data_IF_285970007440
#
_entry.id   IF_285970007440
#
_cell.length_a   1.000
_cell.length_b   1.000
_cell.length_c   1.000
_cell.angle_alpha   90.00
_cell.angle_beta   90.00
_cell.angle_gamma   90.00
#
_symmetry.space_group_name_H-M   'P 1'
#
loop_
_entity.id
_entity.type
_entity.pdbx_description
1 polymer ?
#
# COMPACT_ATOMS: atom_id res chain seq x y z
N UNK A 1 16.46 0.71 -9.15
CA UNK A 1 15.18 1.37 -8.90
C UNK A 1 15.53 1.81 -7.36
N UNK A 2 16.05 1.45 -6.68
CA UNK A 2 15.94 1.82 -5.23
C UNK A 2 16.88 3.00 -5.22
N UNK A 3 18.12 2.96 -5.72
CA UNK A 3 18.32 4.74 -6.11
C UNK A 3 18.02 5.80 -6.79
N UNK A 4 17.26 5.42 -7.49
CA UNK A 4 16.55 6.28 -8.28
C UNK A 4 15.33 6.49 -7.83
N UNK A 5 14.59 5.89 -7.22
CA UNK A 5 13.60 6.44 -6.05
C UNK A 5 14.44 7.16 -5.24
N UNK A 6 15.35 6.81 -4.51
CA UNK A 6 15.90 8.02 -3.67
C UNK A 6 16.45 8.73 -4.36
N UNK A 7 17.20 9.25 -5.39
CA UNK A 7 17.39 10.18 -5.80
C UNK A 7 16.03 11.52 -6.72
N UNK A 8 15.12 10.48 -6.67
CA UNK A 8 14.01 11.17 -7.38
C UNK A 8 12.91 11.54 -5.84
N UNK A 9 13.46 10.89 -4.67
CA UNK A 9 12.45 11.40 -3.76
C UNK A 9 13.08 12.63 -3.25
N UNK A 10 14.58 12.38 -3.09
CA UNK A 10 15.62 13.74 -2.31
C UNK A 10 15.03 14.84 -3.33
N UNK A 11 14.85 15.02 -4.64
CA UNK A 11 14.35 16.27 -5.48
C UNK A 11 13.19 16.66 -5.06
N UNK A 12 12.29 15.71 -4.64
CA UNK A 12 11.08 16.01 -3.87
C UNK A 12 9.63 15.63 -4.81
N UNK A 13 10.36 14.68 -6.16
CA UNK A 13 9.53 14.53 -6.93
C UNK A 13 8.76 13.05 -6.27
N UNK A 14 9.02 12.85 -5.04
CA UNK A 14 8.46 11.47 -4.78
C UNK A 14 7.10 11.49 -4.10
N UNK A 15 6.61 13.16 -3.73
CA UNK A 15 5.07 13.23 -3.55
C UNK A 15 3.78 12.86 -4.54
N UNK A 16 2.56 13.00 -3.73
CA UNK A 16 1.72 12.90 -4.54
C UNK A 16 0.14 13.45 -4.14
N UNK A 17 -0.20 14.77 -4.86
CA UNK A 17 -1.23 15.39 -4.16
C UNK A 17 -1.12 16.34 -2.83
N UNK A 18 -2.38 16.64 -2.08
CA UNK A 18 -1.87 17.15 -1.10
C UNK A 18 -1.33 16.50 0.49
N UNK A 19 -1.90 14.98 0.15
CA UNK A 19 -1.54 13.91 0.73
C UNK A 19 -0.11 13.27 1.24
N UNK A 20 0.84 13.69 0.31
CA UNK A 20 2.06 13.17 0.70
C UNK A 20 2.99 14.05 -0.03
N UNK A 21 3.42 14.95 0.74
CA UNK A 21 4.19 15.96 0.36
C UNK A 21 5.74 15.30 -0.22
N UNK A 22 6.43 15.79 -1.24
CA UNK A 22 7.88 15.40 -1.50
C UNK A 22 9.17 15.50 -0.14
N UNK A 23 8.75 16.28 0.59
CA UNK A 23 9.94 16.65 1.76
C UNK A 23 9.41 15.41 2.74
N UNK A 24 8.26 15.05 2.96
CA UNK A 24 7.85 13.99 4.10
C UNK A 24 8.34 12.75 3.28
N UNK A 25 7.86 12.74 2.08
CA UNK A 25 8.49 11.45 1.10
C UNK A 25 10.38 11.42 1.43
N UNK A 26 10.64 12.65 1.19
CA UNK A 26 12.17 12.58 0.97
C UNK A 26 12.50 12.51 2.38
N UNK A 27 12.25 12.66 3.47
CA UNK A 27 12.49 12.56 5.11
C UNK A 27 12.34 10.77 5.43
N UNK A 28 11.27 10.66 4.64
CA UNK A 28 10.61 9.06 5.13
C UNK A 28 11.60 8.04 4.36
N UNK A 29 12.73 8.20 3.21
CA UNK A 29 13.22 6.89 2.64
C UNK A 29 14.68 7.65 3.02
N UNK A 30 14.88 8.54 3.82
CA UNK A 30 16.28 8.83 4.47
C UNK A 30 16.24 7.88 5.45
N UNK A 31 15.25 7.92 6.43
CA UNK A 31 15.41 7.49 7.56
C UNK A 31 14.99 6.19 7.50
N UNK A 32 14.63 5.46 5.83
CA UNK A 32 14.21 3.85 5.77
C UNK A 32 15.57 3.41 5.47
N UNK A 33 16.98 4.38 5.29
CA UNK A 33 17.95 3.87 4.61
C UNK A 33 19.05 4.49 5.47
N UNK A 34 18.72 4.84 6.70
CA UNK A 34 19.72 5.52 7.36
C UNK A 34 20.32 4.41 8.82
N UNK A 35 19.71 3.51 9.22
CA UNK A 35 19.90 2.13 9.59
C UNK A 35 21.01 1.01 9.02
N UNK A 36 21.17 1.27 7.71
CA UNK A 36 21.90 0.28 6.31
C UNK A 36 22.86 1.13 6.09
N UNK A 37 23.26 2.64 6.62
CA UNK A 37 24.51 3.44 5.98
C UNK A 37 24.26 4.11 4.07
N UNK A 38 22.62 3.91 4.22
CA UNK A 38 22.11 4.06 2.77
C UNK A 38 21.66 3.94 2.17
N UNK A 39 21.02 3.97 0.35
CA UNK A 39 19.82 3.31 0.20
C UNK A 39 21.09 1.85 -0.32
N UNK A 40 22.17 2.32 -0.81
CA UNK A 40 22.99 0.57 -1.01
C UNK A 40 23.50 -0.30 -0.27
N UNK A 41 23.40 0.07 1.00
CA UNK A 41 23.62 -0.78 2.03
C UNK A 41 22.25 -1.24 2.32
N UNK A 42 20.28 -0.64 2.62
CA UNK A 42 18.91 -1.25 2.38
C UNK A 42 19.42 -2.19 1.24
N UNK A 43 19.64 -2.14 0.05
CA UNK A 43 19.74 -2.79 -0.94
C UNK A 43 20.64 -4.36 -1.11
N UNK A 44 21.31 -3.95 -0.29
CA UNK A 44 22.14 -5.32 0.40
C UNK A 44 21.61 -5.72 0.94
N UNK A 45 21.43 -5.18 2.24
CA UNK A 45 20.46 -6.25 3.22
C UNK A 45 18.83 -6.61 2.23
N UNK A 46 18.55 -6.06 1.76
CA UNK A 46 17.08 -7.07 1.05
C UNK A 46 17.84 -7.92 0.16
N UNK A 47 18.85 -7.91 -0.64
CA UNK A 47 19.85 -8.98 -1.55
C UNK A 47 20.41 -9.85 -0.67
N UNK A 48 20.63 -9.90 0.41
CA UNK A 48 21.58 -10.85 0.80
C UNK A 48 21.17 -11.46 2.32
N UNK A 49 20.39 -10.83 2.92
CA UNK A 49 19.84 -10.92 4.61
C UNK A 49 18.20 -11.74 4.63
N UNK A 50 17.49 -10.90 3.46
CA UNK A 50 16.45 -11.17 3.35
C UNK A 50 15.80 -11.90 1.93
N UNK A 51 17.00 -11.69 1.22
CA UNK A 51 16.97 -12.61 -0.12
C UNK A 51 15.51 -12.59 -0.67
N UNK A 52 15.02 -11.19 -1.12
CA UNK A 52 14.01 -10.57 -1.71
C UNK A 52 13.82 -11.37 -3.44
N UNK A 53 12.65 -11.69 -4.01
CA UNK A 53 13.21 -12.78 -5.09
C UNK A 53 13.47 -11.59 -6.35
N UNK A 54 13.94 -11.77 -7.04
CA UNK A 54 14.48 -11.26 -8.27
C UNK A 54 15.68 -9.88 -7.75
N UNK A 55 15.96 -9.71 -6.55
CA UNK A 55 16.69 -8.71 -6.15
C UNK A 55 18.16 -8.04 -7.03
N UNK A 56 19.06 -9.15 -7.97
CA UNK A 56 19.84 -9.32 -8.79
C UNK A 56 19.54 -9.05 -10.34
N UNK A 57 18.07 -9.24 -10.79
CA UNK A 57 17.49 -9.04 -11.78
C UNK A 57 16.91 -7.35 -11.97
N UNK A 58 17.03 -6.65 -13.09
CA UNK A 58 15.68 -5.87 -13.86
C UNK A 58 14.52 -6.55 -14.28
N UNK A 59 13.52 -6.19 -13.28
CA UNK A 59 12.16 -6.61 -13.23
C UNK A 59 11.12 -5.40 -13.76
N UNK A 60 10.06 -5.63 -15.00
CA UNK A 60 9.07 -4.86 -15.02
C UNK A 60 7.98 -5.62 -14.82
N UNK A 61 7.23 -5.14 -14.79
CA UNK A 61 5.61 -5.23 -15.05
C UNK A 61 5.52 -6.11 -13.50
N UNK A 62 4.37 -7.13 -13.15
CA UNK A 62 4.05 -7.93 -12.09
C UNK A 62 5.18 -8.25 -11.50
N UNK A 63 6.62 -8.84 -12.18
CA UNK A 63 7.28 -9.13 -11.37
C UNK A 63 8.16 -8.27 -10.57
N UNK A 64 8.37 -6.79 -11.08
CA UNK A 64 8.62 -5.71 -9.95
C UNK A 64 7.76 -5.24 -9.34
N UNK A 65 6.16 -5.04 -9.63
CA UNK A 65 5.42 -5.01 -8.35
C UNK A 65 5.73 -6.66 -7.33
N UNK A 66 5.66 -7.65 -7.08
CA UNK A 66 5.62 -8.40 -6.77
C UNK A 66 6.86 -8.22 -5.72
N UNK A 67 8.26 -7.84 -6.41
CA UNK A 67 9.24 -7.45 -5.38
C UNK A 67 9.17 -6.01 -4.75
N UNK A 68 8.42 -5.43 -5.21
CA UNK A 68 8.02 -4.35 -4.16
C UNK A 68 7.00 -4.47 -2.97
N UNK A 69 6.17 -5.61 -3.26
CA UNK A 69 5.53 -6.13 -2.04
C UNK A 69 5.80 -6.92 -1.40
N UNK A 70 7.43 -7.42 -1.28
CA UNK A 70 7.94 -7.88 -0.32
C UNK A 70 9.16 -7.27 0.12
N UNK A 71 9.47 -5.89 -0.54
CA UNK A 71 10.20 -5.21 0.11
C UNK A 71 9.12 -3.85 0.72
N UNK A 72 8.17 -3.32 0.98
CA UNK A 72 7.33 -2.72 1.54
C UNK A 72 6.70 -3.61 2.82
N UNK A 73 6.75 -4.78 2.79
CA UNK A 73 6.31 -5.22 4.06
C UNK A 73 8.06 -5.62 4.73
N UNK A 74 8.92 -5.51 4.70
CA UNK A 74 9.96 -5.81 5.34
C UNK A 74 10.47 -4.22 5.93
N UNK A 75 10.45 -2.99 5.06
CA UNK A 75 10.07 -2.16 5.65
C UNK A 75 9.56 -1.45 6.52
N UNK A 76 8.38 -1.97 6.53
CA UNK A 76 7.29 -1.77 7.94
C UNK A 76 7.67 -2.50 9.04
N UNK A 77 8.51 -4.00 8.65
CA UNK A 77 8.77 -4.34 10.27
C UNK A 77 10.16 -4.03 10.67
N UNK A 78 10.80 -3.60 9.63
CA UNK A 78 12.00 -2.55 10.60
C UNK A 78 11.66 -1.28 10.75
N UNK A 79 10.48 -1.28 11.46
CA UNK A 79 10.54 0.03 12.09
C UNK A 79 10.64 -0.14 13.30
N UNK A 80 11.33 0.70 14.08
CA UNK A 80 11.70 1.09 14.94
C UNK A 80 11.38 2.33 15.89
N UNK A 81 10.85 2.03 17.43
CA UNK A 81 10.51 3.85 17.86
C UNK A 81 12.02 3.98 18.23
N UNK A 82 12.38 5.42 18.19
CA UNK A 82 13.67 6.09 18.42
C UNK A 82 13.99 5.56 20.09
N UNK A 83 15.22 5.21 19.91
CA UNK A 83 15.70 4.65 21.12
C UNK A 83 15.85 5.79 22.16
N UNK A 84 15.94 7.50 22.06
CA UNK A 84 16.15 8.44 22.70
C UNK A 84 14.23 8.17 23.44
N UNK A 85 13.43 8.16 22.92
CA UNK A 85 12.06 7.92 23.11
C UNK A 85 11.77 6.89 24.48
N UNK A 86 12.69 5.59 24.04
CA UNK A 86 12.70 4.74 24.67
C UNK A 86 13.80 4.58 26.02
N UNK A 87 14.33 5.28 26.11
CA UNK A 87 15.46 5.62 27.29
C UNK A 87 14.88 7.15 27.84
N UNK A 88 13.88 7.90 27.85
CA UNK A 88 13.03 9.01 28.10
C UNK A 88 11.94 8.39 28.69
N UNK A 89 11.61 6.89 28.44
CA UNK A 89 9.94 6.83 28.59
C UNK A 89 9.67 7.53 29.97
N UNK A 90 10.40 7.22 30.92
CA UNK A 90 9.70 7.45 32.73
C UNK A 90 9.17 9.22 32.48
N UNK A 91 10.25 9.77 31.71
CA UNK A 91 9.56 11.54 31.92
C UNK A 91 8.28 11.34 30.81
N UNK A 92 8.06 10.80 29.51
CA UNK A 92 7.16 10.78 28.74
C UNK A 92 6.00 10.41 29.51
N UNK A 93 6.10 9.12 30.52
CA UNK A 93 4.95 8.53 31.24
C UNK A 93 4.34 9.64 32.23
N UNK A 94 5.48 10.52 32.94
CA UNK A 94 4.86 11.75 33.79
C UNK A 94 4.24 12.22 33.02
N UNK A 95 4.31 12.98 31.85
CA UNK A 95 3.99 14.19 30.79
C UNK A 95 2.40 13.66 30.78
N UNK A 96 3.03 12.08 30.32
CA UNK A 96 0.91 11.52 29.73
C UNK A 96 0.18 11.19 30.73
N UNK A 97 0.94 11.27 31.94
CA UNK A 97 -0.10 10.95 33.31
C UNK A 97 -0.87 12.16 34.25
N UNK A 98 -0.31 13.42 33.41
CA UNK A 98 -0.90 14.67 33.91
C UNK A 98 -2.50 14.40 34.27
N UNK A 99 -3.40 15.62 34.53
CA UNK A 99 -4.79 15.76 35.15
C UNK A 99 -5.30 15.78 33.89
N UNK A 100 -6.10 14.64 33.79
CA UNK A 100 -7.11 14.35 32.48
C UNK A 100 -8.68 15.00 33.00
N UNK A 101 -9.64 15.36 31.68
CA UNK A 101 -10.81 15.76 32.18
C UNK A 101 -11.89 15.26 32.80
N UNK A 102 -11.25 13.63 33.60
CA UNK A 102 -12.04 13.23 34.54
C UNK A 102 -11.43 12.66 35.49
N UNK A 103 -10.46 13.08 36.24
CA UNK A 103 -9.65 13.30 37.39
C UNK A 103 -8.44 12.68 37.27
N UNK A 104 -7.98 11.35 38.20
CA UNK A 104 -6.59 10.43 38.14
C UNK A 104 -6.69 9.46 37.11
N UNK A 105 -5.65 9.84 36.23
CA UNK A 105 -5.43 8.56 34.85
C UNK A 105 -4.78 7.18 35.77
N UNK A 106 -5.23 6.05 35.15
CA UNK A 106 -4.90 5.11 35.27
C UNK A 106 -3.47 5.05 34.22
N UNK A 107 -2.58 3.63 34.35
CA UNK A 107 -2.13 3.66 33.54
C UNK A 107 -2.41 2.86 32.12
N UNK A 108 -3.49 2.42 31.75
CA UNK A 108 -3.98 2.08 30.55
C UNK A 108 -4.22 3.17 29.48
N UNK A 109 -4.80 4.93 30.22
CA UNK A 109 -4.79 6.33 29.82
C UNK A 109 -3.03 6.51 29.36
N UNK A 110 -2.42 6.61 30.31
CA UNK A 110 -1.00 6.86 30.06
C UNK A 110 -0.17 5.96 28.89
N UNK A 111 -0.24 4.45 29.00
CA UNK A 111 0.26 3.74 27.51
C UNK A 111 -0.27 4.03 26.69
N UNK A 112 -1.68 4.15 26.39
CA UNK A 112 -2.04 5.03 25.04
C UNK A 112 -1.81 6.20 24.30
N UNK A 113 -1.80 7.01 25.20
CA UNK A 113 -0.87 8.51 25.35
C UNK A 113 0.72 8.11 25.00
N UNK A 114 1.41 6.81 25.56
CA UNK A 114 2.66 6.75 25.23
C UNK A 114 2.62 6.38 23.70
N UNK A 115 2.10 5.47 23.66
CA UNK A 115 1.40 5.04 21.89
C UNK A 115 1.40 5.89 20.89
N UNK A 116 0.78 6.99 21.02
CA UNK A 116 0.46 7.96 19.96
C UNK A 116 1.70 8.78 20.17
N UNK A 117 2.91 9.08 21.32
CA UNK A 117 3.57 10.33 21.45
C UNK A 117 5.05 9.47 20.82
N UNK A 118 5.18 8.07 20.81
CA UNK A 118 6.41 7.44 20.94
C UNK A 118 6.13 6.60 19.65
N UNK A 119 4.89 6.21 19.25
CA UNK A 119 4.51 4.96 18.19
C UNK A 119 4.69 5.82 16.90
N UNK A 120 3.32 6.08 17.11
CA UNK A 120 2.82 6.79 15.75
C UNK A 120 3.76 7.69 14.79
N UNK A 121 4.44 8.11 15.15
CA UNK A 121 5.41 9.34 13.98
C UNK A 121 5.87 8.42 13.41
N UNK A 122 6.73 7.34 14.06
CA UNK A 122 7.96 6.43 13.10
C UNK A 122 7.25 5.48 12.79
N UNK A 123 6.32 4.76 12.78
CA UNK A 123 5.03 4.53 12.06
C UNK A 123 4.69 4.87 11.12
N UNK A 124 4.05 5.93 11.26
CA UNK A 124 3.22 7.02 10.20
C UNK A 124 4.61 7.47 8.96
N UNK A 125 5.56 7.75 9.32
CA UNK A 125 6.79 7.70 8.47
C UNK A 125 7.41 6.57 7.85
N UNK A 126 7.17 5.53 8.07
CA UNK A 126 6.86 4.35 7.39
C UNK A 126 5.73 3.91 6.13
N UNK A 127 4.97 4.31 6.66
CA UNK A 127 3.61 4.32 5.93
C UNK A 127 3.68 5.21 4.39
N UNK A 128 4.55 6.24 4.48
CA UNK A 128 4.80 7.61 4.02
C UNK A 128 5.53 6.96 2.96
N UNK A 129 6.86 6.62 3.18
CA UNK A 129 7.72 5.28 2.82
C UNK A 129 7.06 4.26 1.60
N UNK A 130 6.41 3.77 2.50
CA UNK A 130 5.32 2.75 1.74
C UNK A 130 4.71 2.92 0.53
N UNK A 131 3.45 4.09 1.25
CA UNK A 131 2.76 4.61 0.01
C UNK A 131 3.65 5.33 -1.07
N UNK A 132 4.84 6.30 -1.15
CA UNK A 132 5.63 6.52 -2.16
C UNK A 132 6.59 5.43 -2.98
N UNK A 133 6.68 4.78 -2.58
CA UNK A 133 6.77 3.38 -3.02
C UNK A 133 6.04 2.85 -4.22
N UNK A 134 5.04 2.88 -3.58
CA UNK A 134 3.73 1.97 -4.32
C UNK A 134 3.86 3.09 -5.77
N UNK A 135 3.17 4.75 -5.06
CA UNK A 135 2.75 5.67 -6.41
C UNK A 135 4.07 5.38 -7.55
N UNK A 136 5.58 5.43 -7.01
CA UNK A 136 6.67 5.89 -7.78
C UNK A 136 6.34 4.73 -8.41
N UNK A 137 6.44 3.02 -8.20
CA UNK A 137 6.64 2.01 -8.67
C UNK A 137 5.65 2.49 -9.82
N UNK A 138 4.13 2.04 -9.52
CA UNK A 138 3.04 2.27 -10.44
C UNK A 138 3.34 3.38 -11.57
N UNK A 139 3.56 4.90 -11.57
CA UNK A 139 4.32 5.82 -12.09
C UNK A 139 4.98 5.56 -12.88
N UNK A 140 5.54 4.67 -12.82
CA UNK A 140 6.74 3.79 -13.79
C UNK A 140 6.22 2.93 -15.17
N UNK A 141 5.03 2.40 -14.29
CA UNK A 141 4.97 0.99 -14.97
C UNK A 141 4.11 1.89 -16.25
N UNK A 142 3.99 2.78 -16.69
CA UNK A 142 3.39 3.43 -17.87
C UNK A 142 4.46 3.66 -19.17
N UNK A 143 5.62 3.54 -18.78
CA UNK A 143 6.81 3.81 -19.51
C UNK A 143 7.42 2.69 -19.68
N UNK A 144 7.26 1.58 -19.19
CA UNK A 144 7.33 -0.01 -19.33
C UNK A 144 6.48 -0.25 -20.16
N UNK A 145 5.07 0.14 -19.86
CA UNK A 145 4.37 -0.85 -21.30
C UNK A 145 4.52 0.02 -22.28
N UNK A 146 4.68 1.01 -22.71
CA UNK A 146 4.68 2.01 -23.58
C UNK A 146 6.12 1.70 -24.68
N UNK A 147 7.13 0.96 -23.46
CA UNK A 147 8.36 0.42 -24.15
C UNK A 147 7.85 -1.06 -25.16
N UNK A 148 7.14 -1.76 -24.16
CA UNK A 148 6.48 -3.16 -24.74
C UNK A 148 5.67 -2.86 -25.44
N UNK A 149 4.90 -1.82 -25.74
CA UNK A 149 3.85 -2.16 -27.04
C UNK A 149 5.08 -1.35 -28.57
N UNK A 150 6.12 -0.81 -27.96
CA UNK A 150 7.12 -0.88 -29.31
C UNK A 150 7.74 -1.92 -29.33
N UNK A 151 8.42 -2.70 -28.42
CA UNK A 151 8.47 -4.62 -28.43
C UNK A 151 7.48 -4.98 -29.35
N UNK A 152 6.19 -5.36 -29.49
CA UNK A 152 5.30 -5.76 -29.92
C UNK A 152 5.10 -4.82 -31.44
N UNK A 153 5.25 -3.79 -31.78
CA UNK A 153 5.23 -3.42 -32.95
C UNK A 153 6.31 -3.70 -34.10
N UNK A 154 7.08 -4.24 -33.55
CA UNK A 154 8.82 -4.91 -33.68
C UNK A 154 8.64 -6.32 -34.14
N UNK A 155 8.36 -7.25 -33.62
CA UNK A 155 8.66 -8.79 -32.76
C UNK A 155 7.40 -9.31 -33.71
N UNK A 156 7.98 -10.64 -33.71
CA UNK A 156 6.48 -11.79 -33.49
C UNK A 156 5.25 -12.20 -33.06
N UNK A 157 5.59 -11.44 -32.40
CA UNK A 157 4.58 -11.34 -30.53
C UNK A 157 3.51 -10.54 -31.27
N UNK A 158 3.11 -9.67 -32.54
CA UNK A 158 2.46 -8.63 -32.91
C UNK A 158 1.22 -9.59 -33.12
N UNK A 159 0.86 -10.52 -33.64
CA UNK A 159 0.12 -11.99 -33.56
C UNK A 159 -0.92 -12.03 -32.75
N UNK A 160 -0.12 -11.95 -31.59
CA UNK A 160 -0.87 -12.71 -30.68
C UNK A 160 -1.35 -11.73 -29.63
N UNK A 161 -1.71 -10.31 -29.64
CA UNK A 161 -2.19 -8.91 -29.05
C UNK A 161 -2.59 -8.31 -30.00
N UNK A 162 -3.79 -7.14 -29.71
CA UNK A 162 -4.66 -6.41 -30.39
C UNK A 162 -3.87 -5.78 -31.11
N UNK A 163 -3.75 -5.11 -32.46
CA UNK A 163 -2.98 -4.15 -33.26
C UNK A 163 -3.38 -3.03 -32.56
N UNK A 164 -4.32 -2.90 -31.55
CA UNK A 164 -4.80 -1.42 -31.07
C UNK A 164 -3.32 -0.66 -30.42
N UNK A 165 -2.55 -1.57 -29.52
CA UNK A 165 -1.76 -1.11 -28.78
C UNK A 165 -1.07 -0.69 -29.85
N UNK A 166 -0.62 -1.32 -31.10
CA UNK A 166 1.06 -0.42 -31.70
C UNK A 166 0.00 0.87 -32.67
N UNK A 167 -1.17 0.62 -32.77
CA UNK A 167 -1.48 2.21 -32.93
C UNK A 167 -1.78 3.17 -32.26
N UNK A 168 -2.31 3.04 -30.85
CA UNK A 168 -2.07 4.05 -29.54
C UNK A 168 -0.93 4.19 -29.50
N UNK A 169 0.29 2.97 -29.31
CA UNK A 169 1.67 3.99 -29.44
C UNK A 169 1.87 4.89 -30.70
N UNK A 170 1.40 4.72 -31.52
CA UNK A 170 1.99 4.94 -33.16
C UNK A 170 1.12 7.15 -32.71
N UNK A 171 0.28 6.81 -32.22
CA UNK A 171 -0.56 7.98 -31.94
C UNK A 171 0.07 8.92 -30.78
N UNK A 172 0.68 8.24 -29.80
CA UNK A 172 1.17 8.81 -28.93
C UNK A 172 2.78 9.18 -28.68
N UNK A 173 3.02 9.12 -29.91
CA UNK A 173 4.87 9.15 -30.85
C UNK A 173 4.52 10.04 -31.61
N UNK A 174 3.46 10.41 -32.51
CA UNK A 174 2.86 11.35 -33.24
C UNK A 174 2.36 12.71 -32.77
N UNK A 175 2.00 12.50 -31.63
CA UNK A 175 1.78 13.97 -30.46
C UNK A 175 1.50 13.91 -29.66
N UNK A 176 2.99 14.68 -28.72
CA UNK A 176 3.45 14.87 -27.53
C UNK A 176 2.13 15.02 -26.20
N UNK A 177 1.36 15.90 -27.09
CA UNK A 177 0.41 16.45 -26.61
C UNK A 177 -0.87 15.23 -25.83
N UNK A 178 -1.08 14.38 -26.55
CA UNK A 178 -1.84 12.90 -26.53
C UNK A 178 -0.97 12.02 -25.37
N UNK A 179 0.32 11.89 -25.75
CA UNK A 179 0.94 11.40 -24.87
C UNK A 179 1.28 12.04 -23.39
N UNK A 180 1.21 13.75 -23.20
CA UNK A 180 1.11 13.95 -21.82
C UNK A 180 0.08 13.82 -21.26
N UNK A 181 -1.19 13.95 -22.18
CA UNK A 181 -2.57 14.22 -21.48
C UNK A 181 -2.75 12.35 -20.86
N UNK A 182 -2.41 11.51 -21.89
CA UNK A 182 -2.61 9.92 -21.10
C UNK A 182 -1.93 9.83 -20.08
N UNK A 183 -0.34 10.15 -20.08
CA UNK A 183 0.28 9.91 -18.83
C UNK A 183 0.02 10.62 -18.05
N UNK A 184 -0.69 11.79 -17.92
CA UNK A 184 -1.09 12.69 -16.62
C UNK A 184 -2.70 12.02 -15.87
N UNK A 185 -3.29 11.80 -16.87
CA UNK A 185 -4.56 10.97 -16.37
C UNK A 185 -3.90 9.73 -15.56
N UNK A 186 -2.84 9.06 -16.20
CA UNK A 186 -2.35 7.58 -15.32
C UNK A 186 -1.93 7.81 -14.05
N UNK A 187 -1.28 8.99 -14.15
CA UNK A 187 -0.78 9.49 -12.77
C UNK A 187 -1.69 10.13 -12.04
N UNK A 188 -2.53 10.73 -12.40
CA UNK A 188 -4.04 11.01 -11.82
C UNK A 188 -4.70 9.93 -10.38
N UNK A 189 -4.63 8.88 -11.58
CA UNK A 189 -5.23 7.40 -11.63
C UNK A 189 -4.02 6.90 -10.20
N UNK A 190 -2.91 7.27 -10.43
CA UNK A 190 -1.73 6.78 -9.30
C UNK A 190 -2.28 7.62 -8.10
N UNK A 191 -2.09 8.40 -8.22
CA UNK A 191 -2.12 9.48 -7.16
C UNK A 191 -3.51 9.17 -5.97
N UNK A 192 -4.67 8.50 -6.94
CA UNK A 192 -5.92 8.32 -5.89
C UNK A 192 -6.01 7.36 -5.56
N UNK A 193 -5.39 6.23 -5.97
CA UNK A 193 -4.99 4.69 -5.39
C UNK A 193 -4.03 4.92 -4.26
N UNK A 194 -2.74 5.64 -4.36
CA UNK A 194 -2.07 6.52 -3.47
C UNK A 194 -2.48 6.63 -1.95
N UNK A 195 -3.58 7.15 -2.07
CA UNK A 195 -4.46 8.38 -1.52
C UNK A 195 -5.04 7.25 -0.41
N UNK A 196 -6.20 6.23 -1.31
CA UNK A 196 -6.67 5.38 -0.27
C UNK A 196 -5.79 4.07 0.19
N UNK A 197 -4.24 4.00 -0.77
CA UNK A 197 -3.87 3.74 0.12
C UNK A 197 -3.47 3.90 1.67
N UNK A 198 -3.00 5.46 1.57
CA UNK A 198 -2.35 5.86 2.63
C UNK A 198 -3.46 6.38 3.89
N UNK A 199 -4.69 6.75 3.20
CA UNK A 199 -6.22 6.53 3.95
C UNK A 199 -6.12 5.73 4.77
N UNK A 200 -6.10 4.19 4.33
CA UNK A 200 -6.87 2.78 5.19
C UNK A 200 -5.41 2.89 5.77
N UNK A 201 -4.17 2.75 5.25
CA UNK A 201 -3.21 2.43 6.43
C UNK A 201 -3.12 3.40 7.67
N UNK A 202 -3.16 5.03 7.63
CA UNK A 202 -3.20 6.09 8.25
C UNK A 202 -4.48 5.72 9.51
N UNK A 203 -5.53 5.13 8.91
CA UNK A 203 -6.88 4.59 9.79
C UNK A 203 -6.84 3.61 10.77
N UNK A 204 -5.89 2.77 10.27
CA UNK A 204 -5.20 1.41 10.96
C UNK A 204 -4.17 1.97 11.82
N UNK A 205 -3.47 2.81 12.09
CA UNK A 205 -2.51 3.03 12.77
C UNK A 205 -2.77 4.00 13.67
N UNK A 206 -3.98 4.80 13.24
CA UNK A 206 -4.95 6.36 14.68
C UNK A 206 -5.99 4.86 14.71
N UNK A 207 -6.46 4.32 14.98
CA UNK A 207 -7.43 3.50 16.02
C UNK A 207 -6.69 2.18 16.29
N UNK A 208 -4.93 1.93 16.03
CA UNK A 208 -4.42 1.34 17.08
C UNK A 208 -3.29 1.88 17.81
N UNK A 209 -3.07 3.41 17.91
CA UNK A 209 -2.28 4.37 18.87
C UNK A 209 -3.56 4.55 20.03
N UNK A 210 -4.91 4.74 19.31
CA UNK A 210 -5.88 5.23 20.49
C UNK A 210 -6.58 4.02 21.22
N UNK A 211 -6.56 2.90 20.57
CA UNK A 211 -6.75 1.69 21.48
C UNK A 211 -6.04 0.61 21.53
N UNK A 212 -4.74 0.76 22.06
CA UNK A 212 -3.67 -0.34 21.53
C UNK A 212 -4.09 -1.79 22.17
N UNK A 213 -5.01 -1.94 23.59
CA UNK A 213 -5.31 -3.30 23.83
C UNK A 213 -6.45 -3.95 22.85
N UNK A 214 -6.96 -3.24 22.32
CA UNK A 214 -8.11 -3.95 21.42
C UNK A 214 -6.88 -4.68 20.08
N UNK A 215 -6.11 -4.41 19.68
CA UNK A 215 -5.16 -4.81 18.83
C UNK A 215 -3.90 -5.80 19.81
N UNK A 216 -3.73 -5.72 20.95
CA UNK A 216 -3.02 -6.70 21.72
C UNK A 216 -3.83 -7.89 22.24
N UNK A 217 -5.31 -7.97 22.30
CA UNK A 217 -6.09 -9.23 22.20
C UNK A 217 -5.74 -10.67 21.33
N UNK A 218 -5.34 -11.40 21.97
CA UNK A 218 -4.99 -12.61 20.92
C UNK A 218 -6.12 -12.54 20.37
N UNK A 219 -5.57 -13.49 19.14
CA UNK A 219 -6.47 -13.99 17.87
C UNK A 219 -7.31 -14.66 18.84
N UNK A 220 -8.77 -15.07 18.08
CA UNK A 220 -9.79 -15.85 18.62
C UNK A 220 -8.93 -17.15 17.73
N UNK A 221 -7.78 -18.40 18.06
CA UNK A 221 -8.21 -19.54 17.46
C UNK A 221 -9.63 -19.81 17.14
N UNK A 222 -10.18 -20.13 15.75
CA UNK A 222 -10.82 -21.21 15.78
C UNK A 222 -10.00 -22.66 16.03
N UNK A 223 -10.68 -23.64 17.23
CA UNK A 223 -10.36 -24.82 17.41
C UNK A 223 -11.35 -25.34 16.49
N UNK A 224 -10.92 -25.41 15.02
CA UNK A 224 -11.54 -26.58 13.82
C UNK A 224 -11.16 -27.96 14.84
N UNK A 225 -12.03 -28.40 15.42
CA UNK A 225 -11.43 -29.73 15.90
C UNK A 225 -11.63 -30.78 14.64
N UNK A 226 -10.28 -30.64 14.38
CA UNK A 226 -10.07 -31.73 13.00
C UNK A 226 -10.00 -33.31 12.94
N UNK A 227 -10.14 -33.58 15.06
CA UNK A 227 -10.62 -34.73 15.03
C UNK A 227 -11.65 -35.71 14.80
N UNK A 228 -12.56 -34.31 14.86
CA UNK A 228 -13.75 -34.70 14.48
C UNK A 228 -14.57 -35.34 12.56
N UNK A 229 -13.50 -34.31 12.11
CA UNK A 229 -13.61 -35.01 10.31
C UNK A 229 -12.95 -36.21 10.09
N UNK A 230 -11.71 -36.44 11.03
CA UNK A 230 -11.07 -37.80 10.89
C UNK A 230 -11.52 -38.92 11.19
N UNK A 231 -13.07 -39.31 10.92
CA UNK A 231 -13.28 -40.56 11.21
C UNK A 231 -12.87 -41.53 10.13
N UNK A 232 -11.90 -42.06 10.49
CA UNK A 232 -10.96 -43.29 9.13
C UNK A 232 -11.82 -43.51 8.83
N UNK A 233 -11.93 -44.18 7.75
CA UNK A 233 -13.08 -45.30 6.93
C UNK A 233 -12.70 -46.61 7.25
N UNK A 234 -13.00 -47.62 8.38
CA UNK A 234 -13.09 -48.45 8.81
C UNK A 234 -13.76 -49.41 8.32
N UNK A 235 -13.39 -50.02 7.36
CA UNK A 235 -13.39 -51.63 6.37
C UNK A 235 -14.70 -52.09 7.28
N UNK A 236 -15.56 -51.81 6.71
CA UNK A 236 -17.02 -52.95 7.16
C UNK A 236 -16.78 -54.24 6.44
N UNK A 237 -16.46 -55.25 7.59
CA UNK A 237 -16.21 -56.35 6.97
C UNK A 237 -18.14 -56.77 7.35
N UNK A 238 -18.87 -57.45 6.48
CA UNK A 238 -20.16 -57.68 6.61
C UNK A 238 -20.26 -58.80 7.76
N UNK A 239 -21.65 -58.56 8.51
CA UNK A 239 -22.40 -58.63 8.92
C UNK A 239 -23.81 -58.13 9.73
N UNK A 240 -25.05 -58.52 9.75
CA UNK A 240 -26.40 -58.08 9.53
C UNK A 240 -26.89 -57.69 10.52
N UNK A 241 -27.97 -56.91 10.77
CA UNK A 241 -28.70 -55.84 11.59
C UNK A 241 -29.00 -56.00 12.88
N UNK A 242 -29.15 -55.25 13.81
CA UNK A 242 -29.43 -54.86 15.07
C UNK A 242 -29.90 -53.40 15.23
N UNK A 243 -31.47 -53.17 15.89
CA UNK A 243 -32.45 -52.08 15.20
C UNK A 243 -32.25 -50.83 16.28
N UNK A 244 -32.01 -49.63 15.28
CA UNK A 244 -32.65 -48.83 14.80
C UNK A 244 -32.92 -47.82 16.88
N UNK A 245 -31.44 -47.28 16.78
CA UNK A 245 -31.33 -46.01 17.40
C UNK A 245 -31.63 -44.94 16.78
N UNK A 246 -32.59 -43.80 17.53
CA UNK A 246 -32.53 -42.80 17.05
C UNK A 246 -31.44 -41.51 16.57
N UNK A 247 -31.45 -41.72 15.39
CA UNK A 247 -30.65 -40.48 15.20
C UNK A 247 -30.89 -39.40 15.36
N UNK A 248 -30.21 -38.59 16.52
CA UNK A 248 -30.18 -37.32 17.32
C UNK A 248 -28.65 -37.29 17.96
N UNK A 249 -27.58 -36.54 17.11
CA UNK A 249 -26.51 -35.90 17.52
C UNK A 249 -25.58 -35.44 16.45
N UNK A 250 -25.74 -35.08 15.15
CA UNK A 250 -24.80 -34.68 14.41
C UNK A 250 -24.31 -33.22 14.93
N UNK A 251 -23.40 -33.35 15.76
CA UNK A 251 -22.70 -31.82 15.73
C UNK A 251 -22.90 -30.75 16.16
N UNK A 252 -23.97 -30.46 16.75
CA UNK A 252 -24.57 -29.14 18.05
C UNK A 252 -23.86 -29.28 19.05
N UNK A 253 -22.51 -28.78 19.60
CA UNK A 253 -22.05 -28.94 20.92
C UNK A 253 -23.18 -28.15 21.41
N UNK A 254 -23.27 -29.01 23.33
CA UNK A 254 -24.42 -28.72 24.21
C UNK A 254 -24.33 -26.95 24.55
N UNK A 255 -26.05 -26.60 24.58
CA UNK A 255 -25.58 -25.18 24.69
C UNK A 255 -25.08 -24.89 26.09
N UNK A 256 -24.38 -25.58 26.84
CA UNK A 256 -23.61 -25.38 28.01
C UNK A 256 -22.14 -25.56 27.76
N UNK A 257 -21.92 -26.29 26.62
CA UNK A 257 -20.24 -26.15 25.90
C UNK A 257 -20.16 -24.92 25.45
N UNK A 258 -21.30 -24.66 24.64
CA UNK A 258 -20.94 -23.57 23.63
C UNK A 258 -20.79 -22.12 24.38
N UNK A 259 -21.50 -22.28 25.59
CA UNK A 259 -21.46 -21.02 26.70
C UNK A 259 -19.91 -21.24 27.12
N UNK A 260 -19.80 -22.79 27.63
CA UNK A 260 -18.60 -22.74 28.21
C UNK A 260 -16.90 -22.41 28.00
N UNK A 261 -17.48 -22.33 25.97
CA UNK A 261 -16.20 -22.10 25.38
C UNK A 261 -16.24 -20.27 25.18
N UNK A 262 -17.33 -20.13 24.94
CA UNK A 262 -17.53 -18.32 25.12
C UNK A 262 -16.75 -17.97 26.35
N UNK A 263 -17.49 -18.50 27.86
CA UNK A 263 -16.86 -17.82 28.94
C UNK A 263 -15.52 -18.37 28.83
N UNK A 264 -14.83 -19.18 28.81
CA UNK A 264 -13.20 -19.17 28.51
C UNK A 264 -13.07 -18.26 27.70
N UNK A 265 -13.37 -18.44 26.44
CA UNK A 265 -12.64 -16.97 25.04
C UNK A 265 -12.81 -15.91 25.60
N UNK A 266 -13.94 -15.26 26.30
CA UNK A 266 -14.26 -14.46 26.92
C UNK A 266 -12.86 -14.20 28.28
N UNK A 267 -12.72 -14.90 28.70
CA UNK A 267 -11.60 -15.07 29.87
C UNK A 267 -10.29 -14.94 29.39
N UNK A 268 -10.37 -15.43 28.34
CA UNK A 268 -9.16 -15.40 27.72
C UNK A 268 -9.21 -13.96 26.75
N UNK A 269 -9.62 -13.62 26.60
CA UNK A 269 -9.65 -12.21 25.71
C UNK A 269 -9.92 -10.77 27.08
N UNK A 270 -10.19 -11.31 28.43
CA UNK A 270 -10.39 -10.47 29.15
C UNK A 270 -9.43 -10.80 30.49
N UNK A 271 -8.32 -11.74 29.96
CA UNK A 271 -7.31 -11.88 30.78
C UNK A 271 -5.62 -11.13 30.87
N UNK A 272 -5.02 -10.94 30.81
CA UNK A 272 -4.06 -9.91 31.32
C UNK A 272 -3.44 -10.17 29.32
N UNK A 273 -4.28 -9.86 28.61
CA UNK A 273 -3.91 -9.54 27.44
C UNK A 273 -3.92 -8.45 26.83
N UNK A 274 -2.62 -7.91 27.14
CA UNK A 274 -2.59 -6.83 26.18
C UNK A 274 -2.15 -5.43 26.33
N UNK A 275 -1.14 -5.32 27.26
CA UNK A 275 -1.03 -4.03 27.47
C UNK A 275 0.12 -3.95 28.80
N UNK A 276 -0.67 -3.81 29.99
CA UNK A 276 0.30 -3.90 31.47
C UNK A 276 0.22 -4.55 32.08
N UNK A 277 1.40 -5.10 32.95
CA UNK A 277 1.54 -5.92 33.97
C UNK A 277 0.18 -5.82 34.67
N UNK A 278 0.15 -7.48 35.01
CA UNK A 278 -1.21 -7.23 36.42
C UNK A 278 -1.40 -5.94 37.43
N UNK A 279 -0.04 -6.15 38.13
CA UNK A 279 0.14 -5.01 38.94
C UNK A 279 -0.20 -3.60 38.41
N UNK A 280 -0.15 -2.99 37.33
CA UNK A 280 -0.39 -1.73 36.88
C UNK A 280 -1.69 -1.74 36.20
N UNK A 281 -3.02 -2.53 36.00
CA UNK A 281 -3.99 -2.79 35.23
C UNK A 281 -5.04 -2.28 36.22
N UNK A 282 -5.47 -1.30 35.58
CA UNK A 282 -6.95 -0.69 36.45
C UNK A 282 -6.19 0.38 38.00
N UNK A 283 -4.91 0.45 37.74
CA UNK A 283 -4.10 1.17 39.15
C UNK A 283 -4.06 2.53 38.66
N UNK A 284 -4.13 4.01 39.35
CA UNK A 284 -4.16 4.96 39.23
C UNK A 284 -2.74 5.50 39.25
N UNK A 285 -2.45 6.32 38.33
CA UNK A 285 -1.24 6.40 38.06
C UNK A 285 -0.77 7.58 39.07
N UNK A 286 1.02 6.78 39.62
CA UNK A 286 1.62 8.05 40.70
C UNK A 286 2.45 7.89 40.19
N UNK A 287 2.94 9.40 39.83
CA UNK A 287 4.43 9.64 39.42
C UNK A 287 5.42 9.04 40.29
N UNK A 288 5.22 9.33 41.69
CA UNK A 288 6.43 8.23 42.21
C UNK A 288 6.73 6.80 41.59
N UNK A 289 5.37 6.30 41.48
CA UNK A 289 5.74 4.67 41.00
C UNK A 289 6.53 4.63 39.35
N UNK A 290 6.45 5.61 39.26
CA UNK A 290 7.38 5.40 37.65
C UNK A 290 8.68 4.91 37.34
N UNK A 291 9.49 5.41 38.27
CA UNK A 291 10.81 4.47 38.59
C UNK A 291 10.74 3.37 38.23
N UNK A 292 9.65 2.50 38.97
CA UNK A 292 9.51 1.46 39.15
C UNK A 292 9.09 0.40 38.09
N UNK A 293 7.83 1.28 37.54
CA UNK A 293 6.82 0.88 36.20
C UNK A 293 7.54 1.12 35.24
N UNK A 294 8.48 1.70 34.91
CA UNK A 294 8.99 2.33 33.65
C UNK A 294 9.68 1.06 32.99
N UNK A 295 10.29 0.58 33.45
CA UNK A 295 11.20 -0.74 32.51
C UNK A 295 10.13 -1.26 31.81
N UNK A 296 8.87 -1.73 32.66
CA UNK A 296 7.69 -2.87 32.19
C UNK A 296 7.02 -2.16 31.30
N UNK A 297 6.88 -1.48 31.64
CA UNK A 297 6.03 -0.41 30.41
C UNK A 297 7.15 0.04 29.58
N UNK A 298 8.21 0.11 29.16
CA UNK A 298 8.95 -0.19 27.96
C UNK A 298 8.63 -1.22 27.46
N UNK A 299 9.11 -2.18 27.77
CA UNK A 299 9.33 -3.61 27.41
C UNK A 299 8.10 -4.18 26.50
N UNK A 300 6.64 -3.35 27.34
CA UNK A 300 5.11 -4.00 26.86
C UNK A 300 4.83 -2.76 25.45
N UNK A 301 5.39 -1.25 25.81
CA UNK A 301 5.04 -0.13 24.69
C UNK A 301 6.41 -0.50 23.65
N UNK A 302 7.54 -1.42 23.37
CA UNK A 302 8.09 -2.07 22.27
C UNK A 302 7.32 -2.98 21.73
N UNK A 303 7.22 -4.09 22.66
CA UNK A 303 6.04 -5.73 22.05
C UNK A 303 4.88 -4.80 21.29
N UNK A 304 4.09 -3.75 21.66
CA UNK A 304 2.91 -3.38 21.25
C UNK A 304 3.17 -2.76 19.90
N UNK A 305 5.07 -1.78 20.22
CA UNK A 305 4.71 -1.20 18.61
C UNK A 305 5.21 -2.58 17.71
N UNK A 306 5.92 -3.69 17.92
CA UNK A 306 6.63 -4.32 16.79
C UNK A 306 5.09 -5.50 16.58
N UNK A 307 4.15 -5.69 17.15
CA UNK A 307 2.89 -5.96 16.86
C UNK A 307 2.26 -5.09 15.89
N UNK A 308 1.68 -3.47 16.12
CA UNK A 308 1.39 -2.82 15.31
C UNK A 308 2.08 -2.98 14.20
N UNK A 309 3.58 -2.90 13.83
CA UNK A 309 4.28 -2.77 12.50
C UNK A 309 4.07 -4.17 11.73
N UNK A 310 3.89 -5.29 12.58
CA UNK A 310 3.59 -6.67 12.03
C UNK A 310 2.23 -6.38 11.11
N UNK A 311 1.37 -6.05 12.16
CA UNK A 311 -0.04 -5.42 11.26
C UNK A 311 -0.32 -4.83 10.61
N UNK A 312 0.73 -3.71 10.28
CA UNK A 312 0.45 -2.64 8.99
C UNK A 312 1.46 -3.15 8.10
N UNK A 313 2.64 -4.30 8.73
CA UNK A 313 3.28 -4.72 7.32
C UNK A 313 2.03 -5.33 5.97
N UNK A 314 1.45 -6.40 7.41
CA UNK A 314 0.38 -7.25 6.58
C UNK A 314 -0.72 -6.47 5.90
N UNK A 315 -1.22 -5.45 6.10
CA UNK A 315 -2.11 -4.27 5.96
C UNK A 315 -1.55 -3.75 4.16
N UNK A 316 -0.64 -3.46 4.52
CA UNK A 316 0.49 -2.77 3.74
C UNK A 316 0.72 -3.51 2.59
N UNK A 317 0.51 -4.60 2.84
CA UNK A 317 1.11 -5.69 1.78
C UNK A 317 -0.56 -6.07 1.38
N UNK A 318 -1.31 -6.13 1.85
CA UNK A 318 -2.64 -6.81 0.99
C UNK A 318 -3.74 -5.37 0.60
N UNK A 319 -3.57 -4.14 0.91
CA UNK A 319 -3.47 -2.89 0.81
C UNK A 319 -3.05 -2.76 -0.68
N UNK A 320 -1.74 -2.99 -0.45
CA UNK A 320 -0.91 -2.70 -1.82
C UNK A 320 -1.25 -3.67 -3.05
N UNK A 321 -1.47 -4.92 -3.07
CA UNK A 321 -1.63 -6.01 -3.83
C UNK A 321 -2.87 -5.94 -4.25
N UNK A 322 -4.29 -5.19 -3.67
CA UNK A 322 -5.06 -4.65 -4.07
C UNK A 322 -4.92 -3.49 -5.17
N UNK A 323 -4.37 -3.00 -4.67
CA UNK A 323 -4.01 -1.45 -5.40
C UNK A 323 -3.98 -1.41 -6.62
N UNK A 324 -3.26 -2.44 -7.51
CA UNK A 324 -3.02 -2.64 -8.44
C UNK A 324 -3.96 -3.03 -9.37
N UNK A 325 -4.73 -4.13 -8.66
CA UNK A 325 -6.01 -4.33 -9.21
C UNK A 325 -6.86 -3.08 -9.59
N UNK A 326 -7.12 -2.10 -8.49
CA UNK A 326 -7.94 -1.03 -8.66
C UNK A 326 -7.59 -0.36 -9.57
N UNK A 327 -6.27 0.13 -9.57
CA UNK A 327 -5.84 0.95 -11.13
C UNK A 327 -6.17 0.42 -11.67
N UNK A 328 -5.84 -0.78 -12.93
CA UNK A 328 -5.96 -1.48 -13.53
C UNK A 328 -7.84 -1.59 -14.17
N UNK A 329 -8.74 -1.59 -12.74
CA UNK A 329 -9.75 -1.84 -13.28
C UNK A 329 -10.81 -0.89 -13.47
N UNK A 330 -10.39 0.03 -12.61
CA UNK A 330 -11.63 1.24 -12.22
C UNK A 330 -10.42 2.55 -12.56
N UNK A 331 -9.54 2.82 -11.73
CA UNK A 331 -9.02 4.19 -11.85
C UNK A 331 -8.22 4.79 -13.06
N UNK A 332 -7.88 3.97 -13.92
CA UNK A 332 -7.16 3.93 -15.24
C UNK A 332 -8.31 4.66 -15.86
N UNK A 333 -9.79 3.56 -15.72
CA UNK A 333 -10.44 3.91 -16.92
C UNK A 333 -11.50 5.74 -16.67
N UNK A 334 -11.36 5.85 -15.45
CA UNK A 334 -12.14 7.01 -14.85
C UNK A 334 -11.40 7.90 -15.31
N UNK A 335 -9.84 8.25 -15.19
CA UNK A 335 -9.37 9.09 -15.41
C UNK A 335 -8.97 9.50 -16.44
N UNK A 336 -9.20 7.94 -17.89
CA UNK A 336 -9.20 8.20 -19.19
C UNK A 336 -10.32 9.01 -19.58
N UNK A 337 -11.08 8.57 -19.13
CA UNK A 337 -12.56 9.49 -19.42
C UNK A 337 -12.60 10.81 -19.39
N UNK A 338 -11.78 11.15 -18.15
CA UNK A 338 -11.72 12.63 -17.44
C UNK A 338 -10.90 13.22 -18.23
N UNK A 339 -10.05 12.94 -19.34
CA UNK A 339 -9.24 13.65 -19.83
C UNK A 339 -9.75 15.06 -21.04
N UNK A 340 -9.57 16.29 -20.38
CA UNK A 340 -9.79 17.01 -21.04
C UNK A 340 -9.06 17.98 -21.52
N UNK A 341 -8.74 18.87 -22.40
CA UNK A 341 -7.52 19.99 -23.01
C UNK A 341 -7.67 21.13 -21.55
N UNK A 342 -6.60 21.90 -21.01
CA UNK A 342 -6.59 22.87 -20.32
C UNK A 342 -6.59 23.75 -21.30
N UNK A 343 -6.93 25.02 -20.63
CA UNK A 343 -7.28 26.01 -21.43
C UNK A 343 -6.00 26.35 -22.49
N UNK A 344 -5.01 26.29 -21.71
CA UNK A 344 -3.43 26.54 -22.40
C UNK A 344 -3.55 25.71 -23.59
N UNK A 345 -3.78 24.31 -23.61
CA UNK A 345 -3.81 23.13 -24.77
C UNK A 345 -4.72 23.66 -25.24
N UNK A 346 -5.66 24.13 -25.21
CA UNK A 346 -6.81 24.15 -26.35
C UNK A 346 -6.29 25.50 -27.09
N UNK A 347 -5.97 26.35 -26.72
CA UNK A 347 -5.37 27.73 -27.07
C UNK A 347 -4.13 27.07 -28.34
N UNK A 348 -3.44 25.92 -28.08
CA UNK A 348 -1.99 26.01 -28.54
C UNK A 348 -2.70 24.86 -30.05
N UNK A 349 -3.85 24.36 -29.49
CA UNK A 349 -4.10 23.10 -30.83
C UNK A 349 -5.23 24.09 -31.42
N UNK A 350 -5.90 25.32 -30.84
CA UNK A 350 -6.38 26.04 -32.15
C UNK A 350 -5.54 26.87 -32.58
N UNK A 351 -4.37 27.16 -32.49
CA UNK A 351 -3.45 28.14 -32.84
C UNK A 351 -2.73 27.34 -34.29
N UNK A 352 -2.64 25.67 -33.59
CA UNK A 352 -2.25 24.58 -34.71
C UNK A 352 -3.39 24.29 -35.69
N UNK A 353 -4.73 24.93 -35.55
CA UNK A 353 -5.20 23.98 -36.12
C UNK A 353 -5.78 25.30 -37.27
N UNK A 354 -5.21 26.48 -37.02
CA UNK A 354 -5.63 27.75 -37.67
C UNK A 354 -3.96 27.67 -38.96
N UNK A 355 -2.67 27.68 -38.45
CA UNK A 355 -1.45 27.53 -39.04
C UNK A 355 -2.13 25.88 -40.18
N UNK A 356 -2.79 24.94 -39.89
CA UNK A 356 -2.99 24.04 -40.84
C UNK A 356 -3.64 24.52 -41.53
N UNK A 357 -4.71 24.79 -41.55
CA UNK A 357 -5.62 25.84 -42.26
C UNK A 357 -5.35 26.42 -43.02
N UNK A 358 -4.82 27.34 -42.93
CA UNK A 358 -3.99 27.86 -44.28
C UNK A 358 -3.09 27.28 -44.81
N UNK A 359 -2.54 26.34 -44.53
CA UNK A 359 -1.44 25.53 -45.17
C UNK A 359 -2.06 24.66 -46.32
N UNK A 360 -3.44 24.18 -45.67
CA UNK A 360 -4.33 23.18 -46.64
C UNK A 360 -5.39 23.66 -47.58
N UNK A 361 -5.25 25.34 -47.56
CA UNK A 361 -5.72 26.27 -48.49
C UNK A 361 -4.32 26.45 -49.40
N UNK A 362 -3.38 26.64 -49.14
CA UNK A 362 -2.72 27.04 -50.04
C UNK A 362 -2.10 25.47 -50.62
N UNK A 363 -2.35 24.41 -50.29
CA UNK A 363 -2.16 23.70 -50.75
C UNK A 363 -2.82 23.23 -52.18
N UNK A 364 -4.84 23.43 -51.60
CA UNK A 364 -5.63 23.59 -52.69
C UNK A 364 -5.66 24.16 -54.07
N UNK A 365 -5.03 25.65 -53.11
CA UNK A 365 -4.92 26.60 -54.70
C UNK A 365 -3.74 26.39 -55.23
N UNK A 366 -2.60 25.13 -54.68
CA UNK A 366 -1.44 24.97 -55.91
C UNK A 366 -2.03 23.85 -56.67
N UNK A 367 -2.79 22.88 -56.25
CA UNK A 367 -3.49 22.03 -56.68
C UNK A 367 -4.05 22.60 -58.35
N UNK A 368 -5.12 23.25 -58.08
CA UNK A 368 -6.21 23.92 -58.45
C UNK A 368 -5.12 24.47 -59.98
N UNK A 369 -4.32 25.15 -59.74
CA UNK A 369 -3.93 25.63 -60.37
C UNK A 369 -2.98 24.98 -61.11
N UNK A 370 -2.49 23.59 -60.87
CA UNK A 370 -1.87 22.53 -61.53
C UNK A 370 -3.03 22.19 -62.74
N UNK A 371 -3.96 22.03 -61.96
CA UNK A 371 -5.20 21.44 -62.84
C UNK A 371 -5.65 22.07 -64.27
N UNK A 372 -5.80 23.39 -63.66
CA UNK A 372 -5.97 24.56 -64.90
C UNK A 372 -4.56 23.84 -65.40
N UNK A 373 -3.83 24.03 -65.59
CA UNK A 373 -2.67 23.63 -66.52
C UNK A 373 -2.38 22.54 -67.42
N UNK A 374 -3.31 21.40 -66.51
CA UNK A 374 -3.39 19.67 -67.36
C UNK A 374 -4.55 20.85 -68.16
N UNK A 375 -5.40 20.51 -67.29
CA UNK A 375 -6.58 20.93 -68.55
C UNK A 375 -6.42 21.60 -70.29
N UNK A 376 -5.63 22.88 -69.65
CA UNK A 376 -5.16 23.90 -70.68
C UNK A 376 -4.42 22.58 -71.69
N UNK A 377 -3.59 22.32 -71.11
CA UNK A 377 -2.62 20.82 -72.17
C UNK A 377 -3.69 19.88 -73.09
N UNK A 378 -4.03 19.13 -72.29
CA UNK A 378 -5.02 18.82 -72.97
C UNK A 378 -5.78 19.57 -74.07
N UNK A 379 -6.67 20.59 -74.03
CA UNK A 379 -7.43 21.17 -75.49
C UNK A 379 -6.41 21.30 -76.11
N UNK A 380 -5.11 21.81 -76.24
CA UNK A 380 -3.87 22.46 -76.65
C UNK A 380 -3.63 20.85 -77.95
N UNK A 381 -4.27 19.86 -77.10
CA UNK A 381 -3.33 18.31 -77.65
C UNK A 381 -5.02 18.25 -79.24
#
# INVERSE_FOLDING_TARGET
>A
ELLDFASSAAKGHGGAGDFLLGQDVASAAAEAFECFGGVEGYSAYLRNEVQIPGADVALNGGAAWRRLLAEIEVAMRLARPPEESIKNISLAAICAGGTGVHGHQRWEDVASKLMLTIAFEPLMRRLRYVAARVIWLLRHQKLAVAQWMSFLAEGPGARIYSPLFTQHLAVMRSSPVVRDLVFSAYDDAVSAVGEQLMKNLTGTLTAACVNPEIMLRPRTEPELDLSSLIKKPEAQELTAPEPAEPAAKRGALSRSEAKGRVLVEMRRRSGPSGGLPPKLQDRVFDPKDVKSAAPLVALKLQRAFNVLAGILATQAYAFADASLATLCRRQVDEAMNGIDFNAEQRRVLEDRHTELQEVASQVEGRLAAVQRCLTALRAAR
#
